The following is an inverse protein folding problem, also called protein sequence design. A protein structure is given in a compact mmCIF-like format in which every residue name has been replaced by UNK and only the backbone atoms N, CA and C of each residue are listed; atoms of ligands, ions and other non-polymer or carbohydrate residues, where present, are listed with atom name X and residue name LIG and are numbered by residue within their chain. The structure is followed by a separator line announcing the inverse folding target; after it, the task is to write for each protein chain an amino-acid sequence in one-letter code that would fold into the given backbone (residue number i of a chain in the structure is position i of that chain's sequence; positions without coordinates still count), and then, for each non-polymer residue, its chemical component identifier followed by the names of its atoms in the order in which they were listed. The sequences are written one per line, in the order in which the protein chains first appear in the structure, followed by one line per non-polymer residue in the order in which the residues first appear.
data_IF_538816405611
#
_entry.id   IF_538816405611
#
_cell.length_a   1.000
_cell.length_b   1.000
_cell.length_c   1.000
_cell.angle_alpha   90.00
_cell.angle_beta   90.00
_cell.angle_gamma   90.00
#
_symmetry.space_group_name_H-M   'P 1'
#
loop_
_entity.id
_entity.type
_entity.pdbx_description
1 polymer ?
#
# COMPACT_ATOMS: atom_id res chain seq x y z
N UNK A 1 -19.62 62.11 -4.03
CA UNK A 1 -21.15 61.55 -4.43
C UNK A 1 -21.80 62.71 -6.00
N UNK A 2 -21.55 62.38 -6.79
CA UNK A 2 -22.05 63.24 -7.44
C UNK A 2 -23.54 62.71 -8.13
N UNK A 3 -24.36 62.97 -7.93
CA UNK A 3 -25.85 63.32 -8.55
C UNK A 3 -25.37 63.23 -9.83
N UNK A 4 -25.86 62.30 -10.54
CA UNK A 4 -25.64 62.06 -12.24
C UNK A 4 -27.55 62.25 -12.31
N UNK A 5 -27.69 63.76 -12.76
CA UNK A 5 -29.01 63.79 -12.79
C UNK A 5 -29.26 63.52 -14.24
N UNK A 6 -30.52 62.27 -14.46
CA UNK A 6 -30.82 61.49 -15.03
C UNK A 6 -31.28 62.32 -16.34
N UNK A 7 -30.74 62.73 -17.35
CA UNK A 7 -30.89 63.84 -18.06
C UNK A 7 -32.01 63.10 -19.42
N UNK A 8 -31.53 61.71 -19.72
CA UNK A 8 -32.24 61.57 -20.97
C UNK A 8 -33.81 60.82 -20.59
N UNK A 9 -34.07 61.12 -19.48
CA UNK A 9 -35.80 61.33 -19.25
C UNK A 9 -36.70 62.69 -19.77
N UNK A 10 -35.21 63.87 -20.30
CA UNK A 10 -35.77 65.01 -20.77
C UNK A 10 -36.45 65.19 -21.92
N UNK A 11 -35.97 64.46 -22.77
CA UNK A 11 -35.84 64.37 -24.32
C UNK A 11 -37.48 63.22 -24.70
N UNK A 12 -37.37 62.44 -24.20
CA UNK A 12 -38.83 61.62 -24.20
C UNK A 12 -40.13 62.38 -23.23
N UNK A 13 -39.93 62.74 -21.65
CA UNK A 13 -41.01 63.66 -21.56
C UNK A 13 -41.21 65.21 -21.82
N UNK A 14 -40.47 65.25 -22.82
CA UNK A 14 -40.54 66.51 -23.96
C UNK A 14 -41.28 66.11 -24.92
N UNK A 15 -41.10 65.15 -25.33
CA UNK A 15 -41.87 64.23 -26.62
C UNK A 15 -43.54 63.76 -25.75
N UNK A 16 -43.60 63.61 -25.01
CA UNK A 16 -44.41 63.19 -24.10
C UNK A 16 -45.14 64.31 -24.00
N UNK A 17 -44.68 65.48 -23.48
CA UNK A 17 -45.33 66.37 -23.00
C UNK A 17 -45.96 67.33 -24.50
N UNK A 18 -45.17 67.42 -25.27
CA UNK A 18 -45.33 68.26 -26.65
C UNK A 18 -46.71 66.72 -27.37
N UNK A 19 -46.65 65.94 -27.51
CA UNK A 19 -48.00 64.87 -27.80
C UNK A 19 -49.02 65.09 -26.59
N UNK A 20 -48.74 65.12 -25.49
CA UNK A 20 -50.33 65.51 -24.62
C UNK A 20 -50.67 67.23 -24.93
N UNK A 21 -50.01 67.90 -25.40
CA UNK A 21 -49.67 69.55 -25.70
C UNK A 21 -50.81 69.36 -26.96
N UNK A 22 -50.59 68.28 -28.00
CA UNK A 22 -51.53 68.10 -29.24
C UNK A 22 -52.88 67.95 -28.93
N UNK A 23 -52.54 66.59 -28.29
CA UNK A 23 -54.19 65.84 -27.92
C UNK A 23 -55.22 66.33 -27.15
N UNK A 24 -54.40 67.37 -26.50
CA UNK A 24 -55.21 67.96 -25.36
C UNK A 24 -56.55 69.11 -26.42
N UNK A 25 -55.93 69.81 -27.22
CA UNK A 25 -56.81 70.65 -27.81
C UNK A 25 -57.87 70.50 -29.11
N UNK A 26 -58.44 71.25 -29.31
CA UNK A 26 -60.03 71.04 -29.83
C UNK A 26 -59.16 70.84 -31.37
N UNK A 27 -59.43 70.10 -32.28
CA UNK A 27 -59.74 70.07 -33.58
C UNK A 27 -60.74 69.77 -34.33
N UNK A 28 -60.53 70.84 -35.49
CA UNK A 28 -61.73 70.74 -36.80
C UNK A 28 -61.50 70.42 -37.63
N UNK A 29 -61.61 69.02 -37.79
CA UNK A 29 -61.06 68.20 -39.39
C UNK A 29 -58.94 68.54 -39.44
N UNK A 30 -58.43 68.72 -39.96
CA UNK A 30 -57.30 69.26 -40.28
C UNK A 30 -56.84 70.35 -39.17
N UNK A 31 -57.75 71.13 -38.57
CA UNK A 31 -57.26 71.92 -37.96
C UNK A 31 -57.25 71.89 -36.18
N UNK A 32 -56.04 72.38 -35.42
CA UNK A 32 -56.15 72.25 -34.20
C UNK A 32 -56.40 73.79 -33.97
N UNK A 33 -57.50 74.04 -32.77
CA UNK A 33 -57.47 75.55 -32.50
C UNK A 33 -56.95 75.31 -30.93
N UNK A 34 -56.18 76.56 -30.67
CA UNK A 34 -55.51 76.55 -29.35
C UNK A 34 -54.27 76.49 -28.79
N UNK A 35 -53.72 75.81 -30.08
CA UNK A 35 -52.12 75.34 -29.96
C UNK A 35 -51.16 77.02 -29.80
N UNK A 36 -50.47 77.19 -28.76
CA UNK A 36 -49.14 78.00 -28.48
C UNK A 36 -47.95 77.75 -30.12
N UNK A 37 -47.70 78.66 -31.30
CA UNK A 37 -46.71 78.40 -31.86
C UNK A 37 -45.68 78.73 -31.63
N UNK A 38 -45.38 79.66 -30.33
CA UNK A 38 -44.14 79.86 -29.61
C UNK A 38 -43.58 78.72 -28.59
N UNK A 39 -44.69 78.35 -27.74
CA UNK A 39 -44.44 77.38 -26.39
C UNK A 39 -44.23 75.96 -27.71
N UNK A 40 -44.87 75.43 -28.81
CA UNK A 40 -44.40 74.33 -29.61
C UNK A 40 -42.68 74.37 -29.82
N UNK A 41 -42.72 75.53 -30.39
CA UNK A 41 -41.51 76.18 -31.20
C UNK A 41 -40.33 75.73 -30.00
N UNK A 42 -40.68 75.99 -28.51
CA UNK A 42 -39.65 76.51 -27.41
C UNK A 42 -39.34 74.84 -27.41
N UNK A 43 -40.05 74.22 -27.28
CA UNK A 43 -40.28 72.70 -26.95
C UNK A 43 -39.39 71.65 -27.75
N UNK A 44 -39.66 72.16 -29.28
CA UNK A 44 -38.64 71.47 -30.93
C UNK A 44 -37.45 72.09 -30.47
N UNK A 45 -36.80 73.06 -30.06
CA UNK A 45 -35.63 73.71 -30.02
C UNK A 45 -35.02 72.92 -29.12
N UNK A 46 -35.74 72.88 -28.07
CA UNK A 46 -35.29 71.72 -26.86
C UNK A 46 -34.75 70.82 -27.23
N UNK A 47 -35.88 69.97 -28.05
CA UNK A 47 -35.27 68.33 -28.51
C UNK A 47 -34.61 68.87 -29.22
N UNK A 48 -34.25 69.72 -30.58
CA UNK A 48 -33.64 69.32 -31.15
C UNK A 48 -32.25 69.82 -30.49
N UNK A 49 -31.90 70.55 -29.47
CA UNK A 49 -30.57 70.51 -28.49
C UNK A 49 -30.19 69.81 -27.98
N UNK A 50 -31.04 69.05 -27.09
CA UNK A 50 -30.99 67.70 -26.32
C UNK A 50 -30.71 66.20 -27.26
N UNK A 51 -31.70 66.00 -28.12
CA UNK A 51 -31.56 64.65 -28.80
C UNK A 51 -30.07 64.02 -29.19
N UNK A 52 -29.28 65.15 -29.91
CA UNK A 52 -27.89 64.71 -30.52
C UNK A 52 -27.12 63.91 -29.18
N UNK A 53 -27.24 65.01 -28.19
CA UNK A 53 -26.51 64.37 -26.66
C UNK A 53 -27.28 63.17 -26.22
N UNK A 54 -28.09 62.56 -26.25
CA UNK A 54 -29.13 61.71 -25.93
C UNK A 54 -28.79 60.15 -26.48
N UNK A 55 -28.41 60.83 -28.09
CA UNK A 55 -27.88 59.68 -29.25
C UNK A 55 -26.59 59.60 -29.23
N UNK A 56 -25.81 60.40 -28.60
CA UNK A 56 -24.75 59.78 -28.40
C UNK A 56 -24.19 58.91 -27.32
N UNK A 57 -24.97 59.39 -26.13
CA UNK A 57 -24.88 58.90 -25.10
C UNK A 57 -24.97 57.43 -25.01
N UNK A 58 -26.26 57.51 -25.58
CA UNK A 58 -26.92 55.85 -26.02
C UNK A 58 -25.92 54.75 -27.07
N UNK A 59 -25.35 55.47 -27.70
CA UNK A 59 -24.70 55.08 -28.93
C UNK A 59 -23.19 54.57 -27.88
N UNK A 60 -22.66 55.41 -27.26
CA UNK A 60 -21.76 55.02 -26.08
C UNK A 60 -21.73 54.58 -25.47
N UNK A 61 -22.88 53.85 -24.56
CA UNK A 61 -23.02 52.94 -23.71
C UNK A 61 -23.18 51.69 -24.71
N UNK A 62 -23.79 51.66 -25.35
CA UNK A 62 -23.99 50.45 -26.36
C UNK A 62 -22.48 49.63 -27.11
N UNK A 63 -21.78 50.90 -27.35
CA UNK A 63 -20.07 50.73 -27.26
C UNK A 63 -19.61 50.11 -26.30
N UNK A 64 -19.50 50.50 -25.10
CA UNK A 64 -19.32 49.96 -23.53
C UNK A 64 -19.22 48.55 -23.47
N UNK A 65 -21.28 48.28 -23.57
CA UNK A 65 -21.62 47.18 -23.54
C UNK A 65 -21.52 46.24 -24.62
N UNK A 66 -20.88 45.92 -25.43
CA UNK A 66 -20.75 45.58 -26.31
C UNK A 66 -18.99 45.18 -26.16
N UNK A 67 -18.09 46.49 -26.05
CA UNK A 67 -17.23 45.95 -25.72
C UNK A 67 -16.14 45.23 -24.09
N UNK A 68 -17.48 45.18 -22.89
CA UNK A 68 -17.81 44.37 -21.64
C UNK A 68 -18.16 43.13 -22.05
N UNK A 69 -19.16 43.06 -22.91
CA UNK A 69 -19.56 41.48 -23.17
C UNK A 69 -18.38 40.74 -24.28
N UNK A 70 -17.78 41.52 -25.06
CA UNK A 70 -16.71 40.91 -25.41
C UNK A 70 -15.09 40.38 -24.53
N UNK A 71 -15.07 41.31 -23.79
CA UNK A 71 -14.23 41.04 -22.32
C UNK A 71 -14.69 40.09 -21.77
N UNK A 72 -15.71 39.93 -21.13
CA UNK A 72 -16.64 38.58 -20.65
C UNK A 72 -16.48 37.47 -20.97
N UNK A 73 -16.84 37.23 -22.67
CA UNK A 73 -16.95 36.27 -23.41
C UNK A 73 -15.17 35.43 -23.68
N UNK A 74 -13.97 36.48 -23.87
CA UNK A 74 -13.16 35.99 -23.93
C UNK A 74 -12.27 35.69 -22.48
N UNK A 75 -12.57 36.07 -21.47
CA UNK A 75 -12.29 36.10 -20.27
C UNK A 75 -12.95 34.80 -19.39
N UNK A 76 -14.86 34.30 -19.80
CA UNK A 76 -15.06 33.46 -19.38
C UNK A 76 -14.57 32.09 -20.32
N UNK A 77 -13.93 31.88 -21.62
CA UNK A 77 -13.37 30.86 -22.58
C UNK A 77 -11.81 30.77 -21.85
N UNK A 78 -10.63 31.70 -21.28
CA UNK A 78 -9.92 31.51 -20.76
C UNK A 78 -9.88 30.78 -19.71
N UNK A 79 -10.68 31.14 -18.71
CA UNK A 79 -11.24 30.43 -17.59
C UNK A 79 -11.39 29.10 -17.96
N UNK A 80 -12.63 28.40 -18.49
CA UNK A 80 -12.97 27.74 -19.06
C UNK A 80 -11.87 26.39 -19.92
N UNK A 81 -10.38 27.35 -20.47
CA UNK A 81 -9.79 26.65 -21.24
C UNK A 81 -8.87 26.12 -19.77
N UNK A 82 -8.68 27.17 -19.35
CA UNK A 82 -7.66 26.38 -18.21
C UNK A 82 -7.84 25.70 -17.09
N UNK A 83 -9.11 25.96 -16.80
CA UNK A 83 -9.72 24.72 -15.97
C UNK A 83 -9.99 22.89 -16.75
N UNK A 84 -9.86 23.27 -18.02
CA UNK A 84 -9.71 21.55 -18.44
C UNK A 84 -8.02 21.21 -18.59
N UNK A 85 -7.39 21.73 -18.91
CA UNK A 85 -6.30 21.99 -18.74
C UNK A 85 -5.47 21.36 -17.54
N UNK A 86 -6.22 21.71 -16.62
CA UNK A 86 -6.39 21.10 -15.26
C UNK A 86 -6.63 20.37 -14.75
N UNK A 87 -7.88 19.77 -15.18
CA UNK A 87 -8.84 18.81 -15.41
C UNK A 87 -7.77 17.98 -15.69
N UNK A 88 -7.51 17.49 -17.04
CA UNK A 88 -7.02 16.79 -18.01
C UNK A 88 -5.66 16.77 -17.03
N UNK A 89 -4.45 17.14 -16.82
CA UNK A 89 -3.61 16.81 -15.88
C UNK A 89 -3.70 16.17 -14.52
N UNK A 90 -5.21 16.47 -14.18
CA UNK A 90 -4.61 15.98 -12.66
C UNK A 90 -5.59 14.40 -13.38
N UNK A 91 -6.22 13.72 -14.38
CA UNK A 91 -6.62 13.13 -14.91
C UNK A 91 -5.52 12.31 -15.24
N UNK A 92 -4.12 12.67 -15.96
CA UNK A 92 -3.49 12.01 -16.16
C UNK A 92 -2.16 11.82 -15.46
N UNK A 93 -1.88 12.60 -14.37
CA UNK A 93 -1.40 12.41 -13.05
C UNK A 93 -2.26 11.40 -12.33
N UNK A 94 -3.35 11.44 -12.27
CA UNK A 94 -3.84 10.27 -11.50
C UNK A 94 -3.47 8.80 -11.97
N UNK A 95 -4.20 8.51 -13.24
CA UNK A 95 -3.82 7.48 -13.73
C UNK A 95 -2.27 7.03 -13.92
N UNK A 96 -1.49 7.67 -14.11
CA UNK A 96 0.44 7.50 -13.88
C UNK A 96 0.14 7.19 -12.23
N UNK A 97 -0.10 7.69 -11.22
CA UNK A 97 -0.44 6.97 -10.23
C UNK A 97 -0.90 5.79 -10.04
N UNK A 98 -1.66 5.03 -10.63
CA UNK A 98 -3.04 4.41 -10.31
C UNK A 98 -1.68 3.22 -11.16
N UNK A 99 -1.16 3.45 -12.26
CA UNK A 99 -0.22 2.33 -12.77
C UNK A 99 0.65 2.12 -11.91
N UNK A 100 1.09 3.29 -11.60
CA UNK A 100 2.07 2.88 -10.95
C UNK A 100 2.48 1.83 -9.56
N UNK A 101 0.52 2.50 -8.61
CA UNK A 101 0.37 1.29 -7.61
C UNK A 101 0.41 -0.13 -8.09
N UNK A 102 -0.67 -0.14 -8.97
CA UNK A 102 -0.90 -1.16 -9.61
C UNK A 102 0.77 -2.28 -9.49
N UNK A 103 1.73 -1.62 -10.51
CA UNK A 103 2.86 -2.47 -10.98
C UNK A 103 4.19 -2.55 -9.52
N UNK A 104 3.81 -2.06 -8.39
CA UNK A 104 4.52 -1.83 -7.50
C UNK A 104 3.85 -3.25 -6.70
N UNK A 105 2.60 -3.10 -6.94
CA UNK A 105 1.29 -4.00 -6.11
C UNK A 105 1.78 -5.72 -6.60
N UNK A 106 2.27 -5.63 -8.08
CA UNK A 106 2.55 -7.09 -8.86
C UNK A 106 3.85 -7.53 -8.42
N UNK A 107 4.90 -6.80 -8.91
CA UNK A 107 6.00 -6.68 -7.94
C UNK A 107 6.43 -7.09 -6.57
N UNK A 108 5.64 -6.75 -5.46
CA UNK A 108 5.88 -6.87 -4.20
C UNK A 108 4.56 -8.87 -4.40
N UNK A 109 3.90 -8.93 -4.79
CA UNK A 109 2.85 -10.39 -5.06
C UNK A 109 4.13 -11.18 -5.38
N UNK A 110 4.75 -10.88 -6.47
CA UNK A 110 5.71 -12.03 -7.36
C UNK A 110 6.78 -12.10 -6.08
N UNK A 111 7.34 -10.84 -5.42
CA UNK A 111 8.50 -10.97 -4.36
C UNK A 111 7.93 -12.09 -3.13
N UNK A 112 6.41 -12.13 -2.52
CA UNK A 112 5.92 -12.69 -1.81
C UNK A 112 5.66 -14.30 -2.04
N UNK A 113 5.29 -14.32 -2.72
CA UNK A 113 5.28 -16.00 -3.86
C UNK A 113 6.55 -16.57 -3.67
N UNK A 114 7.69 -15.88 -4.03
CA UNK A 114 8.83 -16.09 -4.32
C UNK A 114 9.82 -16.69 -3.11
N UNK A 115 9.37 -16.00 -2.37
CA UNK A 115 9.82 -16.12 -0.31
C UNK A 115 9.01 -17.23 0.19
N UNK A 116 7.98 -16.99 -0.15
CA UNK A 116 6.54 -18.50 0.17
C UNK A 116 7.49 -19.82 -0.62
N UNK A 117 7.26 -19.58 -2.10
CA UNK A 117 7.86 -20.73 -2.12
C UNK A 117 9.61 -21.61 -1.73
N UNK A 118 10.79 -20.18 -1.63
CA UNK A 118 11.66 -20.61 -0.76
C UNK A 118 11.37 -21.39 0.46
N UNK A 119 10.78 -20.43 1.23
CA UNK A 119 10.23 -21.37 2.93
C UNK A 119 9.81 -22.32 2.76
N UNK A 120 8.98 -22.92 1.90
CA UNK A 120 8.65 -24.36 1.53
C UNK A 120 9.34 -25.57 0.80
N UNK A 121 10.68 -25.13 0.47
CA UNK A 121 11.50 -25.90 -0.14
C UNK A 121 12.59 -26.09 0.53
N UNK A 122 13.23 -24.96 1.86
CA UNK A 122 13.46 -24.85 2.44
C UNK A 122 13.24 -25.85 4.07
N UNK A 123 11.78 -25.22 4.19
CA UNK A 123 11.28 -27.00 5.36
C UNK A 123 11.21 -27.89 4.95
N UNK A 124 11.13 -28.19 3.66
CA UNK A 124 11.20 -29.65 2.91
C UNK A 124 12.10 -29.92 3.25
N UNK A 125 13.42 -29.70 2.67
CA UNK A 125 14.62 -30.19 2.74
C UNK A 125 14.83 -30.42 4.32
N UNK A 126 15.21 -29.41 5.21
CA UNK A 126 15.12 -29.63 7.08
C UNK A 126 14.12 -31.00 7.56
N UNK A 127 12.77 -30.74 6.88
CA UNK A 127 12.89 -31.98 7.76
C UNK A 127 13.00 -33.20 6.79
N UNK A 128 13.54 -33.60 5.85
CA UNK A 128 14.12 -34.16 5.12
C UNK A 128 15.69 -34.70 5.73
N UNK A 129 16.45 -33.91 5.97
CA UNK A 129 17.86 -33.78 6.61
C UNK A 129 17.71 -34.54 7.81
N UNK A 130 16.86 -33.85 8.67
CA UNK A 130 16.39 -34.28 10.11
C UNK A 130 15.51 -35.54 10.09
N UNK A 131 15.03 -36.25 9.40
CA UNK A 131 14.67 -37.64 8.66
C UNK A 131 16.13 -38.49 8.36
N UNK A 132 16.54 -37.93 7.62
CA UNK A 132 18.02 -38.97 7.58
C UNK A 132 18.89 -39.07 8.82
N UNK A 133 19.00 -37.64 9.18
CA UNK A 133 19.80 -37.59 10.46
C UNK A 133 19.12 -38.80 11.46
N UNK A 134 17.91 -38.38 11.94
CA UNK A 134 17.19 -39.36 13.02
C UNK A 134 17.35 -41.46 12.77
N UNK A 135 17.53 -41.35 11.27
CA UNK A 135 17.83 -42.76 10.42
C UNK A 135 19.25 -43.27 10.76
N UNK A 136 20.36 -42.65 10.29
CA UNK A 136 21.54 -42.42 10.87
C UNK A 136 22.01 -42.37 12.09
N UNK A 137 21.72 -41.24 12.97
CA UNK A 137 21.51 -41.96 14.77
C UNK A 137 21.06 -42.47 14.95
N UNK A 138 19.68 -43.98 14.93
CA UNK A 138 19.17 -44.93 15.05
C UNK A 138 20.38 -45.81 14.45
N UNK A 139 20.37 -46.17 13.79
CA UNK A 139 21.69 -47.41 12.87
C UNK A 139 22.86 -46.60 13.30
N UNK A 140 23.51 -45.92 13.70
CA UNK A 140 24.56 -46.02 14.62
C UNK A 140 25.02 -46.43 15.78
N UNK A 141 23.60 -45.91 16.24
CA UNK A 141 23.54 -46.61 17.66
C UNK A 141 23.38 -48.18 17.85
N UNK A 142 22.49 -48.91 16.94
CA UNK A 142 22.43 -49.99 16.66
C UNK A 142 23.97 -50.63 16.44
N UNK A 143 24.55 -49.93 15.22
CA UNK A 143 26.28 -50.55 15.54
C UNK A 143 27.02 -50.62 16.75
N UNK A 144 26.99 -49.50 17.25
CA UNK A 144 27.60 -49.24 18.58
C UNK A 144 27.17 -50.22 19.31
N UNK A 145 25.91 -50.53 19.58
CA UNK A 145 25.32 -51.93 20.56
C UNK A 145 26.17 -52.96 20.57
N UNK A 146 25.93 -53.43 18.95
CA UNK A 146 26.44 -54.49 18.59
C UNK A 146 27.56 -54.57 18.53
N UNK A 147 28.51 -53.70 18.29
CA UNK A 147 29.98 -53.42 18.62
C UNK A 147 30.27 -54.12 20.00
N UNK A 148 29.66 -53.86 21.07
CA UNK A 148 29.91 -53.34 22.08
C UNK A 148 29.71 -54.78 22.54
N UNK A 149 28.41 -55.59 22.42
CA UNK A 149 28.18 -56.84 22.75
C UNK A 149 29.26 -58.07 22.04
N UNK A 150 29.59 -57.82 20.76
CA UNK A 150 30.86 -58.49 20.55
C UNK A 150 32.11 -57.93 21.51
N UNK A 151 32.76 -57.14 21.48
CA UNK A 151 33.80 -56.99 22.23
C UNK A 151 33.67 -57.60 23.93
N UNK A 152 32.08 -57.29 24.21
CA UNK A 152 32.13 -58.64 25.40
C UNK A 152 31.73 -60.17 25.62
N UNK A 153 31.45 -60.11 24.09
CA UNK A 153 31.32 -61.75 24.71
C UNK A 153 32.95 -62.24 24.15
N UNK A 154 33.69 -61.48 23.15
CA UNK A 154 35.21 -61.89 23.28
C UNK A 154 35.39 -61.85 24.40
N UNK A 155 35.77 -60.68 25.16
CA UNK A 155 36.74 -60.35 26.44
C UNK A 155 35.82 -61.67 27.24
N UNK A 156 34.64 -62.22 27.18
CA UNK A 156 34.09 -62.93 28.25
C UNK A 156 35.25 -64.88 28.11
N UNK A 157 35.21 -64.66 26.66
CA UNK A 157 35.53 -66.05 26.08
C UNK A 157 37.15 -65.98 26.25
N UNK A 158 37.81 -65.27 26.67
CA UNK A 158 39.82 -64.91 27.17
C UNK A 158 39.36 -65.02 28.69
N UNK A 159 38.37 -64.53 29.58
CA UNK A 159 38.16 -64.60 30.96
C UNK A 159 38.00 -65.67 31.18
N UNK A 160 37.00 -66.57 30.35
CA UNK A 160 36.93 -67.83 30.79
C UNK A 160 37.85 -68.95 30.28
N UNK A 161 38.86 -68.79 29.66
CA UNK A 161 40.14 -69.43 29.09
C UNK A 161 41.25 -69.55 30.12
N UNK A 162 41.12 -67.85 31.32
CA UNK A 162 41.99 -67.80 32.06
C UNK A 162 41.73 -68.63 33.41
N UNK A 163 39.86 -68.23 33.34
CA UNK A 163 39.71 -68.83 34.67
C UNK A 163 40.02 -70.83 34.41
N UNK A 164 39.42 -70.92 33.32
CA UNK A 164 39.49 -73.10 33.15
C UNK A 164 41.38 -73.02 33.71
N UNK A 165 42.88 -72.33 32.79
CA UNK A 165 43.61 -72.26 33.44
C UNK A 165 44.16 -71.85 34.84
N UNK A 166 43.70 -71.17 35.71
CA UNK A 166 43.54 -71.53 36.57
C UNK A 166 43.36 -72.46 37.63
N UNK A 167 41.71 -72.96 36.93
CA UNK A 167 41.47 -74.25 38.02
C UNK A 167 42.19 -75.32 37.49
N UNK A 168 43.19 -75.39 36.51
CA UNK A 168 43.74 -76.58 36.10
C UNK A 168 45.20 -76.65 37.17
N UNK A 169 45.79 -75.20 37.13
CA UNK A 169 47.02 -74.68 38.27
C UNK A 169 46.24 -75.22 39.61
N UNK A 170 45.37 -74.76 40.07
CA UNK A 170 44.93 -75.51 41.39
C UNK A 170 44.24 -76.72 41.64
N UNK A 171 43.98 -77.21 41.18
CA UNK A 171 43.80 -78.95 41.06
C UNK A 171 44.84 -79.72 40.60
N UNK A 172 46.03 -79.52 39.66
CA UNK A 172 47.34 -79.81 40.00
C UNK A 172 47.87 -79.77 41.13
N UNK A 173 48.25 -78.57 42.17
CA UNK A 173 48.68 -77.89 43.40
C UNK A 173 48.09 -79.01 44.29
N UNK A 174 47.03 -78.97 44.49
CA UNK A 174 45.85 -79.90 45.06
C UNK A 174 46.07 -81.56 45.16
N UNK A 175 46.52 -82.33 44.02
CA UNK A 175 46.98 -83.33 43.81
C UNK A 175 48.37 -83.38 44.02
N UNK A 176 49.44 -82.26 44.32
CA UNK A 176 50.78 -82.49 44.74
C UNK A 176 50.64 -82.29 46.06
N UNK A 177 49.61 -81.79 46.75
CA UNK A 177 49.25 -81.65 48.42
C UNK A 177 48.90 -82.63 48.84
N UNK A 178 47.65 -83.16 48.31
CA UNK A 178 47.31 -84.90 48.55
C UNK A 178 48.52 -85.80 48.77
N UNK A 179 49.24 -86.02 48.82
CA UNK A 179 49.99 -87.20 49.12
C UNK A 179 50.62 -86.74 50.29
N UNK A 180 51.09 -85.54 50.96
CA UNK A 180 51.55 -85.33 51.93
C UNK A 180 50.68 -85.07 53.09
N UNK A 181 49.40 -85.46 53.02
CA UNK A 181 48.78 -85.52 54.54
C UNK A 181 48.85 -87.02 54.38
N UNK A 182 48.78 -87.89 53.37
CA UNK A 182 49.10 -89.64 53.27
C UNK A 182 50.27 -89.68 53.78
N UNK A 183 51.14 -89.37 53.18
CA UNK A 183 52.74 -89.41 54.13
C UNK A 183 53.12 -89.67 55.19
N UNK A 184 52.39 -88.39 55.50
CA UNK A 184 52.65 -87.69 57.45
C UNK A 184 51.63 -89.25 58.01
N UNK A 185 50.49 -89.74 57.83
CA UNK A 185 49.92 -90.22 58.56
C UNK A 185 50.86 -91.83 58.64
N UNK A 186 51.30 -92.33 57.26
CA UNK A 186 52.06 -93.46 57.35
C UNK A 186 53.37 -93.72 58.24
N UNK A 187 54.17 -92.22 58.33
CA UNK A 187 55.37 -92.24 58.93
C UNK A 187 54.56 -91.84 60.81
N UNK A 188 54.21 -91.36 61.40
CA UNK A 188 53.28 -91.40 62.62
C UNK A 188 52.98 -92.89 62.61
N UNK A 189 52.41 -93.67 62.23
CA UNK A 189 52.47 -94.96 62.30
C UNK A 189 53.49 -96.09 62.50
N UNK A 190 54.37 -96.11 61.64
CA UNK A 190 55.39 -96.42 61.70
C UNK A 190 56.70 -96.41 62.64
N UNK A 191 56.49 -94.78 63.24
CA UNK A 191 57.41 -94.41 64.35
C UNK A 191 56.72 -95.28 65.15
N UNK A 192 56.04 -96.08 65.78
CA UNK A 192 54.43 -96.29 67.01
C UNK A 192 55.29 -97.80 66.99
N UNK A 193 55.26 -98.42 65.67
CA UNK A 193 55.15 -99.65 65.62
C UNK A 193 57.20 -100.06 65.64
N UNK A 194 58.14 -99.32 66.09
CA UNK A 194 59.59 -99.26 65.95
C UNK A 194 60.15 -99.23 67.52
N UNK A 195 58.91 -98.96 68.49
CA UNK A 195 59.11 -98.23 69.97
C UNK A 195 58.62 -100.12 70.56
N UNK A 196 58.36 -101.00 70.27
CA UNK A 196 57.79 -102.30 70.70
C UNK A 196 58.68 -103.23 70.45
#
# INVERSE_FOLDING_TARGET
MSIRKDYSIDVIRLLENLKRDIDSKRAIGRIVFGLDKVDLGFQVEQIKALMPRDLKDAASLSRETERMLASAEEESAATLESARAQAQKMVEEAENHAALIIQQAELKAQQLVAEDEISRIAKAQADEVRRSAEKDAREMKRGADHYAADVLTNLENVVGRVLSTVEKGKRELEQQIAPLESSHAVVEVERERAKV
#
